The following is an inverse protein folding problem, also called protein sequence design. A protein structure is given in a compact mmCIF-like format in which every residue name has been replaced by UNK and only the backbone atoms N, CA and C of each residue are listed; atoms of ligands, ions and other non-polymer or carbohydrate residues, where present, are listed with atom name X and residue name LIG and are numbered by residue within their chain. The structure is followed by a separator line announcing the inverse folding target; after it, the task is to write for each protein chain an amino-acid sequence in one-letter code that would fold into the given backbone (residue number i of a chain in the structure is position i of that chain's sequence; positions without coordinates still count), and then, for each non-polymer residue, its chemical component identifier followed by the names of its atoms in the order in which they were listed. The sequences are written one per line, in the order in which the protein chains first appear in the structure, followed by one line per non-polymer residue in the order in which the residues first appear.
data_IF_142710850450
#
_entry.id   IF_142710850450
#
_cell.length_a   1.000
_cell.length_b   1.000
_cell.length_c   1.000
_cell.angle_alpha   90.00
_cell.angle_beta   90.00
_cell.angle_gamma   90.00
#
_symmetry.space_group_name_H-M   'P 1'
#
loop_
_entity.id
_entity.type
_entity.pdbx_description
1 polymer ?
#
# COMPACT_ATOMS: atom_id res chain seq x y z
N UNK A 1 -10.54 5.05 -19.95
CA UNK A 1 -10.24 4.70 -19.13
C UNK A 1 -10.97 3.82 -18.44
N UNK A 2 -10.66 2.59 -18.22
CA UNK A 2 -10.98 1.02 -17.39
C UNK A 2 -11.08 1.38 -16.44
N UNK A 3 -11.80 1.72 -15.16
CA UNK A 3 -11.31 1.87 -13.80
C UNK A 3 -12.41 0.46 -13.58
N UNK A 4 -11.25 -0.34 -12.09
CA UNK A 4 -12.18 -1.50 -11.51
C UNK A 4 -11.72 -1.66 -10.06
N UNK A 5 -13.12 -1.67 -9.61
CA UNK A 5 -13.28 -1.31 -8.44
C UNK A 5 -13.46 -2.63 -7.87
N UNK A 6 -12.92 -3.88 -6.97
CA UNK A 6 -13.02 -4.99 -6.36
C UNK A 6 -13.33 -4.62 -4.65
N UNK A 7 -14.79 -5.14 -4.35
CA UNK A 7 -14.88 -4.97 -3.01
C UNK A 7 -15.81 -6.83 -2.52
N UNK A 8 -15.07 -7.65 -2.81
CA UNK A 8 -15.25 -8.98 -2.90
C UNK A 8 -14.81 -9.59 -1.87
N UNK A 9 -15.64 -10.07 -0.19
CA UNK A 9 -14.52 -10.94 0.62
C UNK A 9 -14.07 -12.17 0.50
N UNK A 10 -14.20 -12.40 -1.07
CA UNK A 10 -13.40 -13.77 -1.64
C UNK A 10 -12.52 -13.68 -2.28
N UNK A 11 -11.63 -13.82 -1.43
CA UNK A 11 -9.81 -13.98 -2.43
C UNK A 11 -10.05 -15.14 -3.72
N UNK A 12 -10.81 -15.94 -3.52
CA UNK A 12 -10.67 -17.16 -4.81
C UNK A 12 -11.59 -16.26 -5.98
N UNK A 13 -12.96 -16.12 -5.87
CA UNK A 13 -13.27 -15.32 -6.93
C UNK A 13 -12.49 -14.27 -7.72
N UNK A 14 -11.72 -13.54 -6.82
CA UNK A 14 -10.37 -12.52 -7.60
C UNK A 14 -9.41 -13.08 -8.31
N UNK A 15 -9.00 -14.21 -7.96
CA UNK A 15 -8.25 -14.62 -8.43
C UNK A 15 -8.63 -15.61 -10.15
N UNK A 16 -9.82 -16.14 -10.24
CA UNK A 16 -10.21 -16.41 -11.56
C UNK A 16 -10.86 -15.05 -12.58
N UNK A 17 -11.42 -14.13 -11.72
CA UNK A 17 -11.22 -12.59 -12.12
C UNK A 17 -10.17 -11.99 -13.01
N UNK A 18 -9.42 -12.35 -12.20
CA UNK A 18 -8.21 -11.91 -12.81
C UNK A 18 -7.18 -12.36 -13.91
N UNK A 19 -7.72 -13.76 -14.07
CA UNK A 19 -6.90 -14.84 -15.28
C UNK A 19 -8.18 -13.74 -16.13
N UNK A 20 -9.25 -13.48 -16.10
CA UNK A 20 -10.33 -13.03 -17.24
C UNK A 20 -9.91 -11.89 -17.82
N UNK A 21 -9.01 -10.77 -17.37
CA UNK A 21 -8.19 -9.25 -16.73
C UNK A 21 -7.22 -9.73 -17.55
N UNK A 22 -6.26 -10.81 -17.60
CA UNK A 22 -4.48 -11.27 -18.01
C UNK A 22 -5.20 -10.42 -19.45
N UNK A 23 -4.14 -9.70 -20.01
CA UNK A 23 -4.19 -8.76 -21.32
C UNK A 23 -5.15 -8.13 -21.74
N UNK A 24 -5.89 -7.49 -20.68
CA UNK A 24 -6.85 -6.41 -21.18
C UNK A 24 -5.60 -5.41 -21.12
N UNK A 25 -5.43 -4.54 -22.89
CA UNK A 25 -4.70 -3.55 -22.52
C UNK A 25 -5.48 -2.30 -22.04
N UNK A 26 -6.58 -2.73 -21.84
CA UNK A 26 -7.23 -0.79 -21.34
C UNK A 26 -7.63 -1.21 -20.06
N UNK A 27 -7.01 -1.74 -19.41
CA UNK A 27 -7.08 -1.25 -17.71
C UNK A 27 -5.78 -0.70 -17.54
N UNK A 28 -6.14 0.47 -16.69
CA UNK A 28 -4.90 1.02 -16.11
C UNK A 28 -5.52 1.66 -14.74
N UNK A 29 -6.24 1.34 -14.14
CA UNK A 29 -6.67 1.66 -12.55
C UNK A 29 -7.23 0.14 -11.79
N UNK A 30 -6.80 -0.07 -11.08
CA UNK A 30 -7.69 -1.29 -9.99
C UNK A 30 -7.28 -0.56 -8.17
N UNK A 31 -9.04 -0.92 -7.98
CA UNK A 31 -8.49 -0.64 -6.50
C UNK A 31 -8.96 -2.28 -5.93
N UNK A 32 -8.69 -2.54 -4.69
CA UNK A 32 -9.23 -3.56 -4.06
C UNK A 32 -9.23 -3.36 -2.32
N UNK A 33 -9.98 -2.95 -2.06
CA UNK A 33 -10.58 -2.21 -0.60
C UNK A 33 -10.75 -3.79 0.03
N UNK A 34 -10.69 -4.71 0.04
CA UNK A 34 -10.83 -5.81 0.90
C UNK A 34 -9.29 -6.59 1.03
N UNK A 35 -9.25 -6.96 2.18
CA UNK A 35 -8.22 -7.70 2.74
C UNK A 35 -7.80 -8.68 2.06
N UNK A 36 -6.68 -8.26 0.99
CA UNK A 36 -6.16 -8.86 -0.15
C UNK A 36 -4.86 -9.44 0.20
N UNK A 37 -4.38 -11.09 0.15
CA UNK A 37 -3.29 -11.20 -0.02
C UNK A 37 -2.01 -11.25 -0.62
N UNK A 38 -0.83 -10.90 -0.67
CA UNK A 38 -0.16 -10.25 -0.89
C UNK A 38 0.12 -11.06 -2.42
N UNK A 39 0.02 -12.16 -2.40
CA UNK A 39 0.56 -13.31 -3.77
C UNK A 39 -0.66 -13.04 -4.51
N UNK A 40 -1.49 -12.20 -4.57
CA UNK A 40 -2.86 -11.74 -5.62
C UNK A 40 -1.70 -10.67 -6.08
N UNK A 41 -1.09 -9.69 -5.60
CA UNK A 41 -0.65 -8.33 -5.59
C UNK A 41 0.77 -8.92 -7.19
N UNK A 42 1.32 -9.75 -6.65
CA UNK A 42 2.26 -10.23 -7.64
C UNK A 42 1.63 -10.67 -8.97
N UNK A 43 0.85 -11.75 -9.07
CA UNK A 43 -0.03 -12.28 -9.91
C UNK A 43 -1.03 -10.76 -10.79
N UNK A 44 -1.59 -9.99 -10.25
CA UNK A 44 -2.35 -8.71 -11.10
C UNK A 44 -1.37 -8.17 -11.75
N UNK A 45 -0.05 -7.42 -11.01
CA UNK A 45 0.71 -6.79 -11.51
C UNK A 45 1.31 -7.59 -12.69
N UNK A 46 1.53 -8.85 -12.84
CA UNK A 46 2.07 -9.80 -14.00
C UNK A 46 0.81 -9.77 -15.26
N UNK A 47 -0.18 -9.71 -14.54
CA UNK A 47 -1.66 -10.03 -15.58
C UNK A 47 -2.30 -8.52 -16.19
N UNK A 48 -1.98 -7.62 -15.47
CA UNK A 48 -2.07 -6.17 -16.11
C UNK A 48 -1.06 -5.31 -15.87
N UNK A 49 0.07 -5.53 -17.35
CA UNK A 49 1.03 -4.74 -17.90
C UNK A 49 0.85 -3.31 -17.98
N UNK A 50 -0.53 -3.06 -18.57
CA UNK A 50 -0.67 -1.89 -18.49
C UNK A 50 -0.91 -0.71 -17.64
N UNK A 51 -1.43 -1.39 -15.98
CA UNK A 51 -1.22 -0.75 -14.77
C UNK A 51 -1.01 0.74 -14.53
N UNK A 52 -1.55 1.32 -14.29
CA UNK A 52 -0.57 2.89 -13.83
C UNK A 52 -0.97 3.09 -12.60
N UNK A 53 -2.61 2.79 -11.80
CA UNK A 53 -2.90 3.13 -10.55
C UNK A 53 -3.35 1.84 -9.95
N UNK A 54 -2.78 1.59 -8.62
CA UNK A 54 -3.00 0.75 -8.09
C UNK A 54 -3.30 1.08 -6.65
N UNK A 55 -4.61 0.72 -5.81
CA UNK A 55 -5.13 0.71 -4.37
C UNK A 55 -5.28 -0.48 -4.33
N UNK A 56 -4.93 -1.14 -3.24
CA UNK A 56 -4.73 -2.16 -2.09
C UNK A 56 -4.54 -2.11 -0.76
N UNK A 57 -5.62 -2.60 0.37
CA UNK A 57 -5.93 -3.12 1.55
C UNK A 57 -5.33 -4.07 1.82
N UNK A 58 -4.54 -4.43 2.16
CA UNK A 58 -3.21 -5.69 2.88
C UNK A 58 -3.88 -5.90 3.77
N UNK A 59 -4.12 -7.12 4.59
CA UNK A 59 -4.60 -7.48 6.14
C UNK A 59 -4.08 -8.70 6.30
N UNK A 60 -3.02 -9.61 5.26
CA UNK A 60 -2.68 -10.39 5.49
C UNK A 60 -1.44 -10.89 4.81
N UNK A 61 -0.50 -11.41 4.78
CA UNK A 61 0.97 -11.41 3.76
C UNK A 61 1.32 -13.34 3.91
N UNK A 62 1.52 -13.83 3.11
CA UNK A 62 2.24 -15.01 3.08
C UNK A 62 4.04 -14.22 2.95
N UNK A 63 4.88 -15.05 3.78
CA UNK A 63 5.94 -14.32 3.66
C UNK A 63 6.76 -15.32 2.20
N UNK A 64 6.18 -16.06 1.66
CA UNK A 64 6.86 -16.81 0.58
C UNK A 64 6.18 -16.36 -0.87
N UNK A 65 5.64 -15.57 -0.63
CA UNK A 65 4.69 -14.97 -2.46
C UNK A 65 5.15 -14.26 -3.37
N UNK A 66 6.03 -13.47 -3.18
CA UNK A 66 6.45 -12.48 -3.92
C UNK A 66 7.81 -13.39 -5.02
N UNK A 67 7.20 -12.84 -6.43
CA UNK A 67 8.19 -13.27 -7.39
C UNK A 67 8.74 -12.42 -8.20
N UNK A 68 9.65 -12.64 -8.42
CA UNK A 68 10.74 -11.57 -9.17
C UNK A 68 9.78 -10.91 -10.61
N UNK A 69 9.09 -9.93 -10.49
CA UNK A 69 8.75 -9.30 -11.46
C UNK A 69 8.52 -8.02 -11.50
N UNK A 70 8.87 -7.11 -12.04
CA UNK A 70 9.15 -5.93 -12.62
C UNK A 70 7.80 -5.14 -13.22
N UNK A 71 6.87 -4.36 -12.89
CA UNK A 71 6.21 -3.44 -13.35
C UNK A 71 6.33 -2.07 -13.99
N UNK A 72 6.51 -1.57 -15.42
CA UNK A 72 6.73 -0.36 -14.95
C UNK A 72 6.13 0.47 -15.28
N UNK A 73 4.96 0.63 -15.74
CA UNK A 73 3.87 1.37 -16.36
C UNK A 73 3.38 1.67 -15.06
N UNK A 74 3.47 1.32 -13.93
CA UNK A 74 2.62 1.66 -12.33
C UNK A 74 3.40 2.86 -11.97
N UNK A 75 2.31 4.38 -12.20
CA UNK A 75 3.07 5.41 -11.25
C UNK A 75 2.14 5.53 -10.26
N UNK A 76 1.27 5.08 -9.79
CA UNK A 76 0.51 5.76 -8.54
C UNK A 76 -0.01 4.58 -7.87
N UNK A 77 0.42 3.82 -6.51
CA UNK A 77 0.27 3.18 -5.48
C UNK A 77 -0.12 3.94 -4.32
N UNK A 78 -1.30 3.18 -3.96
CA UNK A 78 -1.87 3.36 -2.57
C UNK A 78 -2.05 2.16 -1.92
N UNK A 79 -1.47 2.22 -0.42
CA UNK A 79 -1.20 0.35 0.05
C UNK A 79 -1.91 1.12 1.14
N UNK A 80 -3.19 0.70 1.58
CA UNK A 80 -3.62 0.75 3.34
C UNK A 80 -3.49 -0.84 4.17
N UNK A 81 -2.69 -0.79 5.44
CA UNK A 81 -2.03 -1.67 6.32
C UNK A 81 -2.27 -2.15 7.35
N UNK A 82 -2.92 -3.28 7.87
CA UNK A 82 -2.85 -3.33 9.19
C UNK A 82 -1.59 -3.35 9.80
N UNK A 83 -1.23 -2.97 11.26
CA UNK A 83 0.32 -3.03 11.43
C UNK A 83 0.55 -4.01 11.92
N UNK A 84 0.00 -4.90 12.15
CA UNK A 84 0.43 -6.14 12.79
C UNK A 84 1.25 -7.03 12.16
N UNK A 85 1.25 -7.31 10.58
CA UNK A 85 1.28 -8.07 9.55
C UNK A 85 2.75 -7.80 9.21
N UNK A 86 3.21 -6.38 8.41
CA UNK A 86 4.08 -6.25 7.59
C UNK A 86 5.26 -6.58 8.03
N UNK A 87 6.47 -7.28 7.51
CA UNK A 87 7.71 -7.29 7.55
C UNK A 87 8.52 -5.95 6.36
N UNK A 88 9.47 -5.72 7.28
CA UNK A 88 9.65 -4.79 6.21
C UNK A 88 10.63 -5.50 4.82
N UNK A 89 11.17 -6.24 5.22
CA UNK A 89 11.15 -7.40 3.92
C UNK A 89 10.56 -7.59 3.12
N UNK A 90 9.40 -7.75 3.19
CA UNK A 90 7.94 -7.83 1.91
C UNK A 90 7.79 -6.37 1.59
N UNK A 91 7.76 -5.21 2.47
CA UNK A 91 7.76 -3.64 1.72
C UNK A 91 8.77 -3.87 0.70
N UNK A 92 10.10 -3.63 1.36
CA UNK A 92 11.18 -4.16 0.20
C UNK A 92 10.74 -4.39 -1.25
N UNK A 93 10.61 -5.71 -0.86
CA UNK A 93 10.40 -7.02 -2.36
C UNK A 93 9.41 -6.04 -3.09
N UNK A 94 7.71 -5.60 -2.02
CA UNK A 94 7.13 -4.83 -2.95
C UNK A 94 7.36 -3.79 -3.98
N UNK A 95 8.34 -3.31 -3.31
CA UNK A 95 8.86 -1.97 -3.91
C UNK A 95 9.88 -1.81 -5.17
N UNK A 96 10.77 -2.79 -5.30
CA UNK A 96 11.57 -3.47 -6.35
C UNK A 96 10.76 -3.83 -7.42
N UNK A 97 9.59 -4.34 -7.46
CA UNK A 97 8.71 -4.25 -8.52
C UNK A 97 8.13 -3.72 -8.87
N UNK A 98 7.63 -2.02 -8.58
CA UNK A 98 7.41 -1.29 -9.13
C UNK A 98 8.51 0.13 -8.85
N UNK A 99 9.45 0.07 -9.70
CA UNK A 99 10.66 0.99 -9.73
C UNK A 99 9.94 2.08 -9.93
N UNK A 100 9.20 2.56 -10.81
CA UNK A 100 8.92 3.37 -11.70
C UNK A 100 7.80 4.72 -11.18
N UNK A 101 7.46 4.54 -9.66
CA UNK A 101 6.39 4.89 -8.72
C UNK A 101 6.86 6.57 -9.18
N UNK A 102 5.10 7.31 -9.29
CA UNK A 102 5.60 8.97 -9.42
C UNK A 102 4.61 9.36 -8.05
N UNK A 103 3.64 8.20 -7.31
CA UNK A 103 3.01 8.68 -6.10
C UNK A 103 2.94 7.64 -5.21
N UNK A 104 3.21 7.72 -3.99
CA UNK A 104 3.07 6.63 -3.03
C UNK A 104 1.79 7.50 -1.54
N UNK A 105 1.31 6.44 -1.51
CA UNK A 105 0.26 7.05 -0.41
C UNK A 105 -0.11 5.56 0.41
N UNK A 106 0.97 5.83 1.46
CA UNK A 106 0.33 5.20 3.01
C UNK A 106 -0.18 4.76 4.04
N UNK A 107 -1.47 4.19 3.75
CA UNK A 107 -2.33 4.73 5.08
C UNK A 107 -1.93 2.94 6.43
N UNK A 108 -1.54 3.36 7.22
CA UNK A 108 -1.31 2.79 8.52
C UNK A 108 -2.09 2.83 9.38
N UNK A 109 -2.38 1.76 9.83
CA UNK A 109 -3.62 1.30 10.80
C UNK A 109 -3.21 0.73 12.55
N UNK A 110 -2.71 1.78 13.02
CA UNK A 110 -2.04 1.24 14.39
C UNK A 110 -2.90 0.85 15.41
N UNK A 111 -3.10 0.05 15.38
CA UNK A 111 -4.45 -0.61 16.94
C UNK A 111 -3.49 -0.76 18.24
N UNK A 112 -1.87 -0.98 18.25
CA UNK A 112 -1.72 -1.25 19.79
C UNK A 112 -0.25 -0.22 19.56
N UNK A 113 -0.18 0.97 19.64
CA UNK A 113 1.00 1.75 19.93
C UNK A 113 1.69 1.11 21.29
N UNK A 114 1.43 0.49 22.54
CA UNK A 114 2.28 0.50 23.38
C UNK A 114 3.35 -0.43 23.48
N UNK A 115 3.35 -1.12 22.15
CA UNK A 115 4.55 -2.25 22.46
C UNK A 115 5.39 -2.00 21.30
N UNK A 116 5.56 -0.87 20.68
CA UNK A 116 6.12 -0.99 18.90
C UNK A 116 7.52 0.03 19.78
N UNK A 117 8.38 0.15 19.14
CA UNK A 117 9.72 0.69 18.78
C UNK A 117 9.43 1.42 18.06
N UNK A 118 8.96 2.33 17.88
CA UNK A 118 7.71 3.45 16.75
C UNK A 118 9.08 3.92 15.76
N UNK A 119 9.96 4.87 16.51
CA UNK A 119 11.34 5.29 16.19
C UNK A 119 12.44 4.26 15.22
N UNK A 120 12.12 2.76 15.55
CA UNK A 120 13.60 1.96 15.22
C UNK A 120 12.61 1.53 13.87
N UNK A 121 11.43 1.34 13.95
CA UNK A 121 10.54 1.21 13.08
C UNK A 121 10.17 1.48 12.06
N UNK A 122 10.49 3.20 12.17
CA UNK A 122 10.61 4.63 11.14
C UNK A 122 11.73 4.51 10.53
N UNK A 123 13.01 4.48 11.21
CA UNK A 123 14.13 4.09 10.57
C UNK A 123 14.17 3.58 9.67
N UNK A 124 13.86 2.04 9.74
CA UNK A 124 13.96 1.10 8.74
C UNK A 124 12.72 1.30 7.93
N UNK A 125 12.06 2.09 7.83
CA UNK A 125 11.42 1.99 6.99
C UNK A 125 11.29 2.49 6.00
N UNK A 126 11.85 4.25 6.14
CA UNK A 126 12.80 5.62 5.58
C UNK A 126 13.62 4.94 4.62
N UNK A 127 14.93 3.84 5.42
CA UNK A 127 15.74 3.03 4.82
C UNK A 127 15.42 2.57 3.55
N UNK A 128 14.67 1.73 3.50
CA UNK A 128 14.16 0.88 2.55
C UNK A 128 13.53 1.69 1.45
N UNK A 129 12.78 2.68 2.19
CA UNK A 129 12.24 3.77 0.78
C UNK A 129 13.48 4.47 -0.19
N UNK A 130 13.83 4.86 0.84
CA UNK A 130 15.19 5.84 0.42
C UNK A 130 15.63 4.55 -0.97
N UNK A 131 16.55 3.26 -0.38
CA UNK A 131 16.96 2.25 -1.31
C UNK A 131 16.26 1.35 -2.73
N UNK A 132 14.54 1.46 -2.24
CA UNK A 132 13.88 1.09 -3.38
C UNK A 132 13.35 1.90 -4.31
N UNK A 133 13.16 3.07 -3.82
CA UNK A 133 13.11 4.88 -4.83
C UNK A 133 13.41 5.49 -4.59
N UNK A 134 14.88 5.46 -5.58
CA UNK A 134 15.89 6.85 -5.03
C UNK A 134 15.17 7.93 -5.38
N UNK A 135 14.16 8.29 -6.27
CA UNK A 135 13.83 9.34 -6.87
C UNK A 135 12.76 9.84 -6.01
N UNK A 136 12.01 9.15 -4.85
CA UNK A 136 11.13 9.36 -3.93
C UNK A 136 10.84 11.21 -3.54
N UNK A 137 11.89 11.92 -3.72
CA UNK A 137 12.03 13.33 -3.46
C UNK A 137 11.28 14.17 -4.75
N UNK A 138 11.44 13.37 -5.79
CA UNK A 138 10.80 13.75 -6.85
C UNK A 138 9.40 13.60 -7.06
N UNK A 139 8.49 13.14 -6.02
CA UNK A 139 7.09 13.08 -6.20
C UNK A 139 6.34 12.53 -5.08
N UNK A 140 5.12 12.65 -5.22
CA UNK A 140 3.92 13.08 -4.21
C UNK A 140 3.89 11.90 -3.67
N UNK A 141 4.51 11.93 -1.84
CA UNK A 141 4.33 10.65 -0.65
C UNK A 141 3.68 10.98 0.11
N UNK A 142 2.44 10.59 0.30
CA UNK A 142 1.75 10.63 1.83
C UNK A 142 1.62 9.62 2.70
N UNK A 143 1.82 9.99 3.82
CA UNK A 143 1.63 8.98 5.00
C UNK A 143 0.64 9.34 6.04
N UNK A 144 -0.69 8.09 5.85
CA UNK A 144 -2.01 8.24 6.39
C UNK A 144 -1.80 7.64 7.72
N UNK A 145 -1.92 8.12 9.11
CA UNK A 145 -2.08 7.34 10.10
C UNK A 145 -3.11 7.51 10.65
N UNK A 146 -4.03 5.88 10.64
CA UNK A 146 -5.36 5.80 11.54
C UNK A 146 -5.03 5.14 12.92
N UNK A 147 -5.70 5.97 14.10
CA UNK A 147 -5.25 5.70 15.43
C UNK A 147 -6.90 5.74 15.87
N UNK A 148 -6.80 4.10 17.00
CA UNK A 148 -7.87 4.97 17.77
C UNK A 148 -7.79 5.18 19.26
N UNK A 149 -6.30 5.39 19.49
CA UNK A 149 -5.54 5.82 20.22
C UNK A 149 -4.76 7.61 20.10
N UNK A 150 -5.27 9.19 20.87
CA UNK A 150 -4.96 10.16 20.60
C UNK A 150 -2.92 9.92 20.78
N UNK A 151 -2.14 8.67 20.98
CA UNK A 151 -1.21 8.60 21.35
C UNK A 151 0.06 9.06 20.37
N UNK A 152 -0.30 8.97 19.32
CA UNK A 152 0.58 8.94 18.07
C UNK A 152 0.99 10.51 17.88
N UNK A 153 2.30 10.84 18.46
CA UNK A 153 2.58 12.41 18.21
C UNK A 153 3.30 12.04 16.75
N UNK A 154 2.73 12.89 15.93
CA UNK A 154 3.04 13.09 14.32
C UNK A 154 4.25 13.75 14.37
N UNK A 155 4.51 14.68 15.26
CA UNK A 155 6.28 15.44 15.21
C UNK A 155 7.02 14.93 15.56
N UNK A 156 7.04 14.19 16.38
CA UNK A 156 7.73 12.94 17.05
C UNK A 156 8.58 12.23 16.13
N UNK A 157 7.83 12.01 14.30
CA UNK A 157 8.08 10.71 13.69
C UNK A 157 9.50 11.71 12.22
N UNK A 158 10.37 12.19 13.01
CA UNK A 158 11.04 13.56 12.12
C UNK A 158 11.93 12.39 11.03
N UNK A 159 11.86 10.85 10.90
CA UNK A 159 12.43 10.27 10.25
C UNK A 159 11.66 10.29 8.75
N UNK A 160 10.26 10.14 9.11
CA UNK A 160 9.52 10.26 8.15
C UNK A 160 9.31 11.61 6.92
N UNK A 161 9.70 12.43 7.73
CA UNK A 161 9.67 13.65 7.07
C UNK A 161 10.58 14.06 6.06
N UNK A 162 11.79 13.32 5.97
CA UNK A 162 12.99 12.97 4.82
C UNK A 162 11.81 12.60 3.80
N UNK A 163 11.31 11.28 3.74
CA UNK A 163 10.28 10.65 2.91
C UNK A 163 9.29 11.36 2.38
N UNK A 164 8.04 11.78 3.67
CA UNK A 164 7.12 11.79 3.07
C UNK A 164 6.92 13.46 3.32
N UNK A 165 6.06 13.97 1.84
CA UNK A 165 5.76 15.78 1.67
C UNK A 165 4.40 16.26 2.52
N UNK A 166 3.95 14.71 3.06
CA UNK A 166 2.20 14.76 3.79
C UNK A 166 1.91 13.32 4.38
N UNK A 167 2.33 13.99 6.20
CA UNK A 167 1.79 13.30 7.26
C UNK A 167 1.00 13.61 7.82
N UNK A 168 0.20 13.05 7.85
CA UNK A 168 -1.48 13.36 8.56
C UNK A 168 -1.70 12.08 9.40
N UNK A 169 -2.72 12.76 10.13
CA UNK A 169 -3.69 11.45 10.85
C UNK A 169 -4.67 11.63 11.13
N UNK A 170 -5.66 10.45 10.71
CA UNK A 170 -7.42 10.80 10.57
C UNK A 170 -7.47 9.61 11.94
N UNK A 171 -8.99 10.36 12.31
CA UNK A 171 -9.75 9.78 13.72
C UNK A 171 -10.52 8.47 12.93
N UNK A 172 -10.11 7.67 14.08
CA UNK A 172 -11.51 6.37 12.81
C UNK A 172 -12.69 6.60 13.32
N UNK A 173 -13.02 7.33 14.10
CA UNK A 173 -14.41 8.16 14.31
C UNK A 173 -15.05 8.97 12.75
N UNK A 174 -13.93 9.62 11.87
CA UNK A 174 -14.36 10.31 10.96
C UNK A 174 -14.48 9.29 9.59
N UNK A 175 -13.43 8.35 9.68
CA UNK A 175 -13.94 7.15 8.36
C UNK A 175 -14.97 6.59 8.65
N UNK A 176 -15.60 6.21 9.70
CA UNK A 176 -17.02 5.59 9.76
C UNK A 176 -17.87 6.40 9.36
N UNK A 177 -18.19 7.80 9.71
CA UNK A 177 -18.83 8.48 8.50
C UNK A 177 -18.46 8.86 7.12
N UNK A 178 -17.56 8.27 6.59
CA UNK A 178 -17.50 8.37 5.41
C UNK A 178 -17.71 7.15 4.83
N UNK A 179 -18.47 6.15 5.28
CA UNK A 179 -19.03 4.95 4.72
C UNK A 179 -19.91 4.23 5.41
N UNK A 180 -21.13 5.35 6.28
CA UNK A 180 -22.47 5.02 6.68
C UNK A 180 -23.01 6.09 5.54
N UNK A 181 -22.35 7.36 4.94
CA UNK A 181 -23.21 8.23 4.47
C UNK A 181 -23.24 8.34 2.64
N UNK A 182 -22.13 6.87 2.05
CA UNK A 182 -22.63 6.72 0.94
C UNK A 182 -23.32 5.43 0.84
#
# INVERSE_FOLDING_TARGET
LRKLCILDEFVFNTFTKLNSWSGSFSLRSISIIISANLHIYSALLAACPNLVRLHLSVSFIDKNSLTTFHHTNLKHLQLRLSTSEWSFDMFERFLVCVPNLQRLVLQRFTWNVEKSNLNLENIHFVRILNQCLPYLHRFDCDILFHSRANTININNLRQLHSCFTRIQLERKDEIERLYTNN
#
